data_IF_845227882899
#
_entry.id   IF_845227882899
#
_cell.length_a   1.000
_cell.length_b   1.000
_cell.length_c   1.000
_cell.angle_alpha   90.00
_cell.angle_beta   90.00
_cell.angle_gamma   90.00
#
_symmetry.space_group_name_H-M   'P 1'
#
loop_
_entity.id
_entity.type
_entity.pdbx_description
1 polymer ?
#
# COMPACT_ATOMS: atom_id res chain seq x y z
N UNK A 1 -9.01 -7.65 5.01
CA UNK A 1 -9.40 -7.25 6.46
C UNK A 1 -9.04 -8.21 7.41
N UNK A 2 -9.19 -9.35 8.49
CA UNK A 2 -9.03 -9.93 9.29
C UNK A 2 -7.57 -10.24 9.46
N UNK A 3 -6.49 -10.07 8.38
CA UNK A 3 -4.97 -10.57 8.16
C UNK A 3 -4.92 -8.72 8.57
N UNK A 4 -5.14 -8.03 8.43
CA UNK A 4 -4.71 -6.18 8.61
C UNK A 4 -5.09 -5.51 9.77
N UNK A 5 -6.47 -6.10 10.40
CA UNK A 5 -7.05 -5.62 11.60
C UNK A 5 -6.08 -5.93 12.85
N UNK A 6 -5.37 -7.24 12.84
CA UNK A 6 -4.99 -7.74 13.98
C UNK A 6 -5.03 -7.46 14.89
N UNK A 7 -6.48 -8.33 15.63
CA UNK A 7 -7.39 -8.31 16.43
C UNK A 7 -7.89 -6.90 16.75
N UNK A 8 -8.35 -5.53 15.96
CA UNK A 8 -9.26 -4.81 16.23
C UNK A 8 -10.53 -5.30 15.33
N UNK A 9 -11.60 -4.26 15.66
CA UNK A 9 -12.92 -4.97 14.92
C UNK A 9 -13.02 -4.12 13.87
N UNK A 10 -13.48 -4.77 12.49
CA UNK A 10 -13.79 -4.34 11.65
C UNK A 10 -15.03 -4.89 11.06
N UNK A 11 -15.82 -3.93 10.30
CA UNK A 11 -17.32 -4.22 9.82
C UNK A 11 -16.88 -4.40 8.28
N UNK A 12 -18.42 -4.25 6.96
CA UNK A 12 -18.57 -3.95 5.90
C UNK A 12 -19.70 -3.28 5.78
N UNK A 13 -19.55 -2.19 5.42
CA UNK A 13 -20.90 -1.53 5.13
C UNK A 13 -21.42 -2.13 3.45
N UNK A 14 -22.54 -2.73 3.19
CA UNK A 14 -22.94 -3.35 2.11
C UNK A 14 -24.30 -1.97 1.32
N UNK A 15 -24.34 -1.98 0.16
CA UNK A 15 -25.59 -1.95 -0.54
C UNK A 15 -25.90 -2.55 -1.73
N UNK A 16 -26.99 -3.21 -1.09
CA UNK A 16 -28.07 -4.13 -1.85
C UNK A 16 -29.27 -3.62 -2.56
N UNK A 17 -28.89 -4.26 -3.82
CA UNK A 17 -30.22 -4.08 -4.86
C UNK A 17 -30.94 -5.65 -5.01
N UNK A 18 -32.08 -5.75 -4.87
CA UNK A 18 -32.86 -7.03 -5.17
C UNK A 18 -32.07 -8.71 -4.50
N UNK A 19 -31.51 -8.34 -3.38
CA UNK A 19 -30.52 -9.31 -3.37
C UNK A 19 -29.35 -9.63 -3.89
N UNK A 20 -28.79 -8.57 -4.78
CA UNK A 20 -27.14 -8.08 -5.30
C UNK A 20 -26.92 -7.26 -4.76
N UNK A 21 -25.32 -7.51 -3.85
CA UNK A 21 -24.39 -6.66 -3.82
C UNK A 21 -23.95 -5.66 -4.27
N UNK A 22 -24.14 -4.19 -4.75
CA UNK A 22 -23.93 -3.25 -5.76
C UNK A 22 -22.30 -2.56 -5.55
N UNK A 23 -22.38 -2.45 -4.11
CA UNK A 23 -20.89 -2.03 -3.54
C UNK A 23 -20.92 -2.34 -2.16
N UNK A 24 -19.81 -2.44 -1.45
CA UNK A 24 -19.33 -2.69 -0.66
C UNK A 24 -17.65 -1.66 -0.29
N UNK A 25 -17.92 -1.50 1.50
CA UNK A 25 -16.82 -0.67 1.88
C UNK A 25 -16.36 -0.97 3.32
N UNK A 26 -15.82 -1.83 3.33
CA UNK A 26 -14.53 -2.76 4.74
C UNK A 26 -14.07 -1.54 5.66
N UNK A 27 -14.14 -1.40 6.77
CA UNK A 27 -13.55 -0.34 7.51
C UNK A 27 -13.21 -1.28 8.79
N UNK A 28 -12.28 -0.61 9.42
CA UNK A 28 -11.60 -0.47 10.70
C UNK A 28 -12.22 0.40 11.81
N UNK A 29 -12.97 -0.33 12.99
CA UNK A 29 -13.50 0.64 13.86
C UNK A 29 -12.81 0.05 15.48
N UNK A 30 -13.49 1.45 15.80
CA UNK A 30 -12.78 0.81 17.54
C UNK A 30 -13.47 2.17 18.34
N UNK A 31 -13.43 2.27 19.90
CA UNK A 31 -13.65 3.32 21.00
C UNK A 31 -12.21 3.26 21.47
N UNK A 32 -12.16 4.32 21.79
CA UNK A 32 -10.82 5.06 22.23
C UNK A 32 -11.76 6.39 23.25
N UNK A 33 -11.85 5.86 24.85
CA UNK A 33 -12.35 6.91 25.82
C UNK A 33 -13.49 7.40 25.37
N UNK A 34 -14.72 6.06 24.81
CA UNK A 34 -16.14 6.50 24.58
C UNK A 34 -16.02 6.97 23.20
N UNK A 35 -14.99 7.59 22.34
CA UNK A 35 -14.87 8.41 21.30
C UNK A 35 -15.43 6.98 20.07
N UNK A 36 -16.13 6.75 19.19
CA UNK A 36 -15.70 5.87 17.96
C UNK A 36 -15.30 6.40 17.08
N UNK A 37 -13.99 5.30 16.45
CA UNK A 37 -13.45 5.99 15.31
C UNK A 37 -13.89 4.97 14.16
N UNK A 38 -12.96 5.59 13.03
CA UNK A 38 -13.10 4.90 12.10
C UNK A 38 -11.74 5.19 10.85
N UNK A 39 -10.81 4.13 11.23
CA UNK A 39 -9.64 4.25 10.43
C UNK A 39 -9.30 3.14 9.52
N UNK A 40 -8.34 3.60 8.20
CA UNK A 40 -8.06 2.74 7.25
C UNK A 40 -6.88 1.78 7.67
N UNK A 41 -6.69 0.25 7.91
CA UNK A 41 -6.01 -0.20 8.46
C UNK A 41 -4.37 -0.22 8.07
N UNK A 42 -3.25 -0.90 9.05
CA UNK A 42 -2.02 -0.44 8.15
C UNK A 42 -1.97 -1.33 7.31
N UNK A 43 -0.64 -0.98 6.56
CA UNK A 43 -0.75 -2.08 5.26
C UNK A 43 -1.62 -2.41 4.32
N UNK A 44 -2.93 -1.20 4.61
CA UNK A 44 -3.21 -1.44 3.55
C UNK A 44 -3.67 -0.15 2.48
N UNK A 45 -2.82 0.20 1.59
CA UNK A 45 -2.91 1.60 0.72
C UNK A 45 -4.27 2.16 0.65
N UNK A 46 -5.38 1.59 0.11
CA UNK A 46 -6.41 1.77 -0.16
C UNK A 46 -7.58 1.14 0.95
N UNK A 47 -8.52 1.35 0.89
CA UNK A 47 -9.52 0.42 1.77
C UNK A 47 -11.28 1.16 1.73
N UNK A 48 -11.32 2.04 0.49
CA UNK A 48 -12.49 2.34 -0.10
C UNK A 48 -13.31 2.31 -1.18
N UNK A 49 -14.46 2.21 -1.38
CA UNK A 49 -15.53 1.39 -2.15
C UNK A 49 -14.95 0.40 -2.93
N UNK A 50 -15.57 -0.50 -3.16
CA UNK A 50 -15.67 -1.67 -4.15
C UNK A 50 -17.31 -1.20 -4.54
N UNK A 51 -17.28 -1.45 -6.08
CA UNK A 51 -18.82 -1.13 -6.69
C UNK A 51 -18.92 -2.17 -8.18
N UNK A 52 -20.04 -2.63 -7.44
CA UNK A 52 -20.20 -3.78 -8.84
C UNK A 52 -19.91 -3.35 -10.19
N UNK A 53 -19.37 -3.78 -11.44
CA UNK A 53 -19.28 -3.44 -12.53
C UNK A 53 -19.86 -3.58 -13.59
N UNK A 54 -20.86 -3.79 -13.51
CA UNK A 54 -22.16 -3.52 -14.28
C UNK A 54 -23.15 -2.53 -13.99
N UNK A 55 -22.78 -1.60 -12.66
CA UNK A 55 -23.29 -0.31 -12.61
C UNK A 55 -22.99 0.98 -13.56
N UNK A 56 -24.05 1.83 -14.12
CA UNK A 56 -23.91 2.73 -14.93
C UNK A 56 -23.61 4.49 -14.02
N UNK A 57 -23.92 5.33 -14.59
CA UNK A 57 -23.08 6.24 -13.88
C UNK A 57 -23.74 6.82 -12.77
N UNK A 58 -25.49 6.72 -12.85
CA UNK A 58 -26.42 7.00 -12.00
C UNK A 58 -26.25 5.81 -10.83
N UNK A 59 -26.27 4.52 -11.21
CA UNK A 59 -26.26 3.90 -10.34
C UNK A 59 -24.74 3.47 -9.05
N UNK A 60 -23.96 4.20 -9.89
CA UNK A 60 -22.22 4.36 -8.91
C UNK A 60 -22.72 5.41 -8.17
N UNK A 61 -23.05 6.60 -8.53
CA UNK A 61 -23.93 7.50 -7.63
C UNK A 61 -24.45 7.53 -6.71
N UNK A 62 -25.35 6.63 -6.77
CA UNK A 62 -26.83 6.06 -5.87
C UNK A 62 -26.30 5.17 -5.22
N UNK A 63 -25.29 4.28 -4.83
CA UNK A 63 -24.06 3.23 -4.53
C UNK A 63 -23.35 3.80 -3.57
N UNK A 64 -22.63 4.95 -4.16
CA UNK A 64 -21.80 5.76 -3.32
C UNK A 64 -22.20 6.87 -2.29
N UNK A 65 -23.62 7.15 -2.60
CA UNK A 65 -24.56 7.73 -1.96
C UNK A 65 -24.99 7.19 -0.64
N UNK A 66 -25.47 5.88 -0.79
CA UNK A 66 -26.07 5.04 0.09
C UNK A 66 -24.42 4.84 0.80
N UNK A 67 -23.60 3.90 0.76
CA UNK A 67 -22.46 3.67 1.43
C UNK A 67 -22.41 4.95 2.33
N UNK A 68 -21.70 6.07 1.57
CA UNK A 68 -21.57 7.63 2.16
C UNK A 68 -22.30 7.75 3.41
N UNK A 69 -23.71 7.96 3.57
CA UNK A 69 -24.93 7.91 4.22
C UNK A 69 -24.39 6.63 4.97
N UNK A 70 -24.79 5.54 5.59
CA UNK A 70 -24.17 4.21 6.08
C UNK A 70 -23.15 4.60 7.13
N UNK A 71 -21.73 5.02 6.49
CA UNK A 71 -20.65 5.57 6.90
C UNK A 71 -20.72 6.94 8.02
N UNK A 72 -21.60 7.75 7.50
CA UNK A 72 -21.98 8.87 8.52
C UNK A 72 -22.96 8.33 9.77
N UNK A 73 -23.91 7.62 9.61
CA UNK A 73 -24.69 7.25 10.49
C UNK A 73 -24.06 6.56 11.65
N UNK A 74 -22.87 5.74 10.85
CA UNK A 74 -21.97 5.15 12.67
C UNK A 74 -21.46 6.18 13.29
N UNK A 75 -21.72 7.47 13.22
CA UNK A 75 -21.04 8.68 13.78
C UNK A 75 -20.12 9.16 14.67
N UNK A 76 -18.90 8.16 13.57
CA UNK A 76 -17.31 8.73 14.02
C UNK A 76 -17.20 9.94 14.38
N UNK A 77 -15.93 9.97 15.32
CA UNK A 77 -15.66 11.51 16.11
C UNK A 77 -14.61 11.67 14.81
N UNK A 78 -13.79 10.61 14.60
CA UNK A 78 -12.62 10.55 13.95
C UNK A 78 -13.18 9.36 12.42
N UNK A 79 -12.53 9.78 11.59
CA UNK A 79 -13.01 8.86 10.30
C UNK A 79 -11.97 9.36 8.93
N UNK A 80 -10.86 8.31 8.56
CA UNK A 80 -10.39 8.43 7.00
C UNK A 80 -10.43 7.13 6.59
N UNK A 81 -10.73 7.40 5.53
CA UNK A 81 -10.54 6.58 4.28
C UNK A 81 -9.62 6.97 3.49
N UNK A 82 -8.90 6.21 2.42
CA UNK A 82 -8.74 6.41 1.25
C UNK A 82 -8.93 5.45 -0.14
N UNK A 83 -9.09 6.15 -0.99
CA UNK A 83 -9.73 5.13 -2.04
C UNK A 83 -8.61 5.06 -3.13
N UNK A 84 -8.77 3.84 -3.71
CA UNK A 84 -8.23 3.33 -4.71
C UNK A 84 -8.40 4.52 -6.15
N UNK A 85 -6.96 4.45 -6.82
CA UNK A 85 -7.11 6.15 -7.20
C UNK A 85 -8.14 5.79 -8.76
N UNK A 86 -8.66 4.69 -8.51
CA UNK A 86 -9.37 4.28 -10.15
C UNK A 86 -10.91 4.73 -9.05
N UNK A 87 -11.36 5.15 -8.38
CA UNK A 87 -12.36 6.14 -7.65
C UNK A 87 -11.87 7.37 -7.30
N UNK A 88 -12.60 7.98 -8.56
CA UNK A 88 -12.30 9.35 -8.62
C UNK A 88 -13.22 10.32 -7.95
N UNK A 89 -14.38 10.07 -8.05
CA UNK A 89 -15.67 10.44 -7.81
C UNK A 89 -15.94 10.36 -5.98
N UNK A 90 -15.91 11.38 -5.26
CA UNK A 90 -15.87 11.63 -4.08
C UNK A 90 -17.26 12.17 -3.17
N UNK A 91 -17.87 12.55 -4.44
CA UNK A 91 -18.95 14.10 -4.24
C UNK A 91 -20.33 13.63 -3.40
N UNK A 92 -20.42 12.13 -3.42
CA UNK A 92 -21.20 11.08 -2.76
C UNK A 92 -21.28 11.36 -1.32
N UNK A 93 -19.96 11.47 -0.54
CA UNK A 93 -19.61 11.51 0.61
C UNK A 93 -19.45 12.86 1.18
N UNK A 94 -18.86 14.00 0.11
CA UNK A 94 -18.87 15.36 0.16
C UNK A 94 -20.58 15.78 0.83
N UNK A 95 -21.63 15.80 -0.07
CA UNK A 95 -23.06 15.71 0.32
C UNK A 95 -23.44 15.55 1.95
N UNK A 96 -22.85 14.13 2.66
CA UNK A 96 -22.97 13.74 3.39
C UNK A 96 -21.78 14.28 4.73
N UNK A 97 -21.20 15.49 4.24
CA UNK A 97 -20.28 16.16 5.13
C UNK A 97 -18.71 15.67 5.79
N UNK A 98 -18.34 14.81 4.69
CA UNK A 98 -17.11 14.45 4.61
C UNK A 98 -16.32 15.44 4.20
N UNK A 99 -14.91 15.65 4.37
CA UNK A 99 -14.00 15.89 3.28
C UNK A 99 -12.68 15.63 2.89
N UNK A 100 -12.04 15.97 1.78
CA UNK A 100 -11.37 15.31 1.28
C UNK A 100 -9.94 15.87 1.12
N UNK A 101 -8.71 15.57 1.08
CA UNK A 101 -7.76 15.68 0.88
C UNK A 101 -6.92 14.79 -0.55
N UNK A 102 -5.96 15.36 -1.10
CA UNK A 102 -5.45 14.46 -2.19
C UNK A 102 -3.95 14.00 -2.04
N UNK A 103 -3.91 12.64 -2.43
CA UNK A 103 -2.64 12.18 -2.05
C UNK A 103 -1.91 11.98 -3.07
N UNK A 104 -1.08 10.94 -3.20
CA UNK A 104 -0.01 10.85 -4.45
C UNK A 104 0.72 9.46 -4.60
N UNK A 105 0.17 8.83 -4.99
CA UNK A 105 0.60 7.55 -4.93
C UNK A 105 1.88 7.30 -6.87
N UNK A 106 3.04 6.63 -7.60
CA UNK A 106 4.01 6.51 -8.05
C UNK A 106 3.47 4.99 -8.81
N UNK A 107 3.19 5.20 -10.07
CA UNK A 107 2.68 3.44 -10.75
C UNK A 107 3.44 3.23 -11.84
N UNK A 108 3.47 1.90 -12.39
CA UNK A 108 3.51 1.36 -13.95
C UNK A 108 2.02 1.15 -14.26
N UNK A 109 1.26 1.84 -14.89
CA UNK A 109 0.08 1.20 -15.13
C UNK A 109 -0.06 0.11 -15.74
N UNK A 110 1.47 -0.47 -16.47
CA UNK A 110 1.28 -1.52 -17.33
C UNK A 110 2.30 -1.98 -16.66
N UNK A 111 3.06 -3.80 -16.78
CA UNK A 111 3.96 -4.24 -16.44
C UNK A 111 4.43 -5.13 -18.11
N UNK A 112 3.62 -4.89 -18.92
CA UNK A 112 3.66 -5.82 -19.98
C UNK A 112 5.32 -5.83 -20.90
N UNK A 113 5.89 -4.98 -20.96
CA UNK A 113 7.50 -4.49 -21.27
C UNK A 113 8.54 -3.93 -20.33
N UNK A 114 8.62 -4.20 -19.01
CA UNK A 114 9.24 -4.36 -17.93
C UNK A 114 10.75 -4.20 -18.36
N UNK A 115 11.61 -4.69 -19.71
CA UNK A 115 12.68 -4.14 -19.90
C UNK A 115 12.47 -2.56 -20.65
N UNK A 116 11.51 -2.44 -21.32
CA UNK A 116 10.88 -0.92 -21.95
C UNK A 116 11.20 0.09 -20.49
N UNK A 117 10.14 -0.09 -19.54
CA UNK A 117 10.37 0.09 -18.21
C UNK A 117 11.76 0.72 -17.44
N UNK A 118 12.88 -0.43 -17.46
CA UNK A 118 13.92 -0.19 -17.27
C UNK A 118 14.77 0.62 -18.16
N UNK A 119 14.46 0.33 -19.21
CA UNK A 119 15.09 1.57 -19.84
C UNK A 119 14.72 2.78 -19.99
N UNK A 120 13.53 3.25 -20.14
CA UNK A 120 12.96 4.68 -19.95
C UNK A 120 13.47 5.32 -18.15
N UNK A 121 13.63 4.17 -16.87
CA UNK A 121 14.18 4.78 -15.64
C UNK A 121 15.59 5.63 -15.90
N UNK A 122 15.20 6.48 -14.82
CA UNK A 122 16.49 7.30 -15.16
C UNK A 122 17.75 6.67 -14.54
N UNK A 123 18.52 7.04 -15.45
CA UNK A 123 20.46 6.62 -15.22
C UNK A 123 20.68 6.08 -14.08
N UNK A 124 20.29 6.93 -12.77
CA UNK A 124 20.92 6.58 -11.17
C UNK A 124 19.97 5.65 -10.74
N UNK A 125 18.76 4.96 -10.92
CA UNK A 125 18.44 3.79 -10.56
C UNK A 125 18.92 2.65 -11.51
N UNK A 126 19.88 2.98 -12.65
CA UNK A 126 20.29 1.75 -13.12
C UNK A 126 21.78 1.55 -12.62
N UNK A 127 22.23 2.75 -13.10
CA UNK A 127 23.99 3.39 -12.93
C UNK A 127 24.56 2.33 -11.92
N UNK A 128 24.23 1.15 -10.94
CA UNK A 128 25.22 0.42 -9.56
C UNK A 128 24.83 -1.19 -10.20
N UNK A 129 23.70 -1.27 -11.46
CA UNK A 129 23.30 -3.03 -11.44
C UNK A 129 24.22 -3.54 -11.87
N UNK A 130 25.14 -3.26 -12.34
CA UNK A 130 26.45 -4.41 -12.77
C UNK A 130 27.17 -4.59 -11.60
N UNK A 131 27.60 -3.51 -10.83
CA UNK A 131 28.52 -3.51 -9.53
C UNK A 131 27.69 -4.47 -8.46
N UNK A 132 26.47 -3.92 -8.12
CA UNK A 132 25.48 -4.93 -7.30
C UNK A 132 25.58 -6.68 -7.69
N UNK A 133 25.24 -6.27 -8.82
CA UNK A 133 25.36 -8.05 -9.63
C UNK A 133 26.29 -8.96 -9.17
N UNK A 134 27.67 -8.11 -9.80
CA UNK A 134 28.98 -8.54 -9.11
C UNK A 134 29.38 -9.13 -7.48
N UNK A 135 28.92 -8.04 -6.61
CA UNK A 135 28.92 -8.67 -5.47
C UNK A 135 27.52 -9.39 -4.66
N UNK A 136 26.50 -9.00 -5.20
CA UNK A 136 25.36 -9.60 -4.33
C UNK A 136 24.66 -10.48 -5.34
N UNK A 137 23.46 -11.47 -4.68
CA UNK A 137 22.73 -12.28 -5.22
C UNK A 137 21.21 -12.18 -5.29
N UNK A 138 20.27 -12.56 -5.75
CA UNK A 138 18.94 -11.83 -5.15
C UNK A 138 18.52 -14.10 -4.61
N UNK A 139 17.76 -13.17 -3.32
CA UNK A 139 17.31 -14.87 -2.44
C UNK A 139 15.85 -14.27 -2.65
N UNK A 140 15.35 -15.67 -3.81
CA UNK A 140 13.88 -15.49 -3.97
C UNK A 140 13.26 -16.12 -3.21
N UNK A 141 13.77 -16.56 -1.73
CA UNK A 141 13.18 -17.57 -0.57
C UNK A 141 13.34 -16.94 0.46
N UNK A 142 13.55 -15.20 0.40
CA UNK A 142 13.71 -15.19 2.06
C UNK A 142 12.76 -15.31 2.98
N UNK A 143 13.18 -15.66 3.98
CA UNK A 143 12.59 -16.37 5.32
C UNK A 143 12.34 -15.09 5.96
N UNK A 144 10.70 -15.34 6.47
CA UNK A 144 10.11 -14.52 7.55
C UNK A 144 11.13 -13.94 8.46
N UNK A 145 11.63 -14.93 9.28
CA UNK A 145 12.48 -14.88 10.67
C UNK A 145 13.87 -14.01 10.25
N UNK A 146 14.34 -14.56 9.28
CA UNK A 146 15.58 -13.36 8.54
C UNK A 146 14.84 -11.88 8.30
N UNK A 147 13.67 -11.78 7.76
CA UNK A 147 13.14 -10.64 7.23
C UNK A 147 12.60 -9.28 8.25
N UNK A 148 11.67 -10.14 9.14
CA UNK A 148 11.12 -9.46 10.08
C UNK A 148 11.97 -8.77 11.09
N UNK A 149 13.19 -9.42 11.40
CA UNK A 149 13.79 -8.57 12.54
C UNK A 149 14.74 -7.34 11.87
N UNK A 150 15.47 -7.49 10.57
CA UNK A 150 16.10 -6.96 9.88
C UNK A 150 15.31 -5.81 8.94
N UNK A 151 13.86 -5.85 8.71
CA UNK A 151 13.01 -4.66 8.50
C UNK A 151 12.80 -3.96 10.35
N UNK A 152 12.58 -4.58 11.25
CA UNK A 152 12.50 -3.68 12.57
C UNK A 152 13.80 -2.87 12.65
N UNK A 153 14.64 -3.37 12.90
CA UNK A 153 16.08 -2.60 12.60
C UNK A 153 16.38 -1.65 11.53
N UNK A 154 16.42 -1.95 10.32
CA UNK A 154 16.10 -0.74 9.35
C UNK A 154 15.27 0.43 9.97
N UNK A 155 13.98 0.46 10.22
CA UNK A 155 13.30 1.34 11.05
C UNK A 155 13.74 2.08 12.02
N UNK A 156 14.18 1.42 13.45
CA UNK A 156 14.59 1.48 14.71
C UNK A 156 16.38 2.51 14.10
N UNK A 157 16.88 2.26 13.13
CA UNK A 157 18.12 2.69 13.10
C UNK A 157 17.68 4.27 12.40
N UNK A 158 16.87 4.13 11.59
CA UNK A 158 15.96 5.84 10.87
C UNK A 158 15.46 6.29 12.01
N UNK A 159 15.03 5.82 13.31
CA UNK A 159 14.76 6.91 14.64
C UNK A 159 13.00 6.91 14.51
N UNK A 160 12.87 5.98 13.55
CA UNK A 160 10.68 5.55 13.22
C UNK A 160 10.75 5.15 15.00
N UNK A 161 9.93 5.89 15.35
CA UNK A 161 8.91 5.63 16.33
C UNK A 161 8.11 4.51 16.77
N UNK A 162 6.73 5.14 15.61
CA UNK A 162 5.36 4.54 14.97
C UNK A 162 5.92 3.05 14.62
N UNK A 163 7.04 1.69 14.73
CA UNK A 163 7.10 0.79 14.51
C UNK A 163 5.74 -0.04 13.76
N UNK A 164 5.51 -0.62 13.10
CA UNK A 164 4.83 -1.63 12.81
C UNK A 164 4.88 -2.81 13.28
N UNK A 165 3.46 -3.72 14.21
CA UNK A 165 3.80 -4.19 15.01
C UNK A 165 4.61 -5.61 14.55
N UNK A 166 5.69 -6.51 15.27
CA UNK A 166 5.73 -7.45 14.54
C UNK A 166 4.94 -8.90 14.36
N UNK A 167 4.09 -8.81 15.02
CA UNK A 167 2.82 -10.14 14.66
C UNK A 167 2.05 -9.22 13.82
N UNK A 168 1.84 -7.99 13.37
CA UNK A 168 0.92 -7.60 11.97
C UNK A 168 2.03 -7.98 10.70
N UNK A 169 2.98 -7.64 11.12
CA UNK A 169 4.25 -8.10 9.98
C UNK A 169 4.19 -9.70 9.26
N UNK A 170 4.16 -10.52 10.93
CA UNK A 170 4.52 -11.80 10.41
C UNK A 170 3.20 -12.58 9.65
N UNK A 171 2.11 -11.91 10.31
CA UNK A 171 0.78 -12.15 9.96
C UNK A 171 0.23 -11.55 8.44
N UNK A 172 1.13 -10.35 8.02
CA UNK A 172 0.35 -10.16 6.72
C UNK A 172 1.42 -11.01 5.23
N UNK A 173 2.62 -10.91 5.75
CA UNK A 173 3.92 -11.76 4.84
C UNK A 173 2.94 -12.92 4.77
N UNK A 174 2.95 -13.48 5.85
CA UNK A 174 2.42 -15.06 5.60
C UNK A 174 1.38 -15.83 5.12
N UNK A 175 0.40 -14.61 5.56
CA UNK A 175 -0.61 -15.16 4.43
C UNK A 175 -0.66 -14.29 2.95
N UNK A 176 -0.29 -13.31 2.58
CA UNK A 176 0.21 -12.83 1.56
C UNK A 176 0.68 -13.99 0.80
N UNK A 177 2.23 -14.72 1.11
CA UNK A 177 2.87 -15.48 0.63
C UNK A 177 2.35 -16.60 0.65
N UNK A 178 1.78 -17.55 1.62
CA UNK A 178 1.18 -18.13 1.96
C UNK A 178 -0.61 -18.49 0.33
N UNK A 179 -0.83 -17.70 0.24
CA UNK A 179 -1.91 -17.49 -1.25
C UNK A 179 -1.21 -16.98 -2.07
N UNK A 180 -0.06 -17.16 -2.52
CA UNK A 180 0.36 -16.64 -3.39
C UNK A 180 0.07 -15.28 -4.47
N UNK A 181 0.11 -14.53 -3.08
CA UNK A 181 -0.06 -13.55 -3.53
C UNK A 181 0.95 -12.35 -2.64
N UNK A 182 1.82 -12.74 -2.55
CA UNK A 182 2.89 -12.21 -2.01
C UNK A 182 4.21 -12.88 -2.41
N UNK A 183 5.21 -11.76 -2.80
CA UNK A 183 7.25 -11.79 -2.74
C UNK A 183 7.38 -11.33 -1.83
N UNK A 184 8.81 -12.21 -1.36
CA UNK A 184 9.54 -11.66 0.15
C UNK A 184 10.85 -11.74 -0.52
N UNK A 185 11.23 -10.88 -1.42
CA UNK A 185 12.91 -11.49 -1.59
C UNK A 185 13.95 -10.52 -0.88
N UNK A 186 15.42 -11.22 -1.40
CA UNK A 186 16.23 -10.43 -0.48
C UNK A 186 17.56 -9.95 -1.24
N UNK A 187 18.30 -9.57 -0.78
CA UNK A 187 19.64 -9.55 -1.82
C UNK A 187 20.81 -9.72 -0.86
N UNK A 188 21.47 -10.47 -1.19
CA UNK A 188 22.66 -11.15 -0.48
C UNK A 188 24.14 -10.81 -0.70
N UNK A 189 25.01 -10.56 -0.36
CA UNK A 189 26.07 -10.03 -0.33
C UNK A 189 27.06 -11.84 -0.74
N UNK A 190 27.54 -12.16 -1.70
CA UNK A 190 27.98 -13.38 -2.11
C UNK A 190 29.35 -13.79 -1.43
N UNK A 191 30.20 -12.87 -0.62
CA UNK A 191 30.76 -13.54 0.09
C UNK A 191 30.85 -13.84 1.29
N UNK A 192 29.54 -13.30 2.48
CA UNK A 192 29.41 -13.61 3.33
C UNK A 192 28.08 -14.08 3.57
N UNK A 193 27.12 -14.20 2.56
CA UNK A 193 26.04 -14.41 2.61
C UNK A 193 24.66 -13.21 3.68
N UNK A 194 25.06 -12.41 4.06
CA UNK A 194 24.83 -11.15 4.61
C UNK A 194 23.41 -10.34 3.76
N UNK A 195 22.26 -10.42 4.51
CA UNK A 195 21.29 -9.69 4.07
C UNK A 195 21.30 -8.23 3.82
N UNK A 196 21.60 -7.54 2.25
CA UNK A 196 21.87 -6.31 2.42
C UNK A 196 21.02 -5.70 2.25
N UNK A 197 19.69 -6.01 1.50
CA UNK A 197 18.22 -5.44 1.24
C UNK A 197 17.09 -6.57 1.11
N UNK A 198 15.81 -6.02 1.73
CA UNK A 198 14.97 -6.89 1.25
C UNK A 198 13.48 -6.33 1.18
N UNK A 199 12.76 -7.12 0.60
CA UNK A 199 11.61 -6.16 -0.20
C UNK A 199 10.52 -7.13 -0.32
N UNK A 200 9.79 -6.84 0.76
CA UNK A 200 8.03 -7.33 0.40
C UNK A 200 6.92 -6.62 -0.61
N UNK A 201 6.35 -7.80 -1.48
CA UNK A 201 5.39 -6.81 -2.03
C UNK A 201 4.24 -7.56 -2.19
N UNK A 202 2.88 -7.28 -2.15
CA UNK A 202 1.59 -7.70 -2.04
C UNK A 202 1.46 -7.72 -3.31
N UNK A 203 0.34 -8.73 -4.29
CA UNK A 203 -0.34 -8.44 -5.53
C UNK A 203 -1.56 -9.28 -5.89
N UNK A 204 -2.10 -8.77 -6.56
CA UNK A 204 -3.36 -9.81 -7.50
C UNK A 204 -2.90 -9.69 -8.68
N UNK A 205 -4.23 -10.46 -9.62
CA UNK A 205 -4.07 -10.22 -11.15
C UNK A 205 -4.21 -9.03 -11.60
N UNK A 206 -4.14 -7.83 -10.97
CA UNK A 206 -4.53 -6.74 -11.84
C UNK A 206 -3.63 -5.97 -10.79
N UNK A 207 -2.83 -6.19 -9.95
CA UNK A 207 -2.12 -4.61 -9.37
C UNK A 207 -1.03 -5.06 -8.26
N UNK A 208 0.05 -5.08 -8.22
CA UNK A 208 0.90 -5.26 -7.38
C UNK A 208 1.39 -4.01 -6.12
N UNK A 209 1.43 -4.28 -5.21
CA UNK A 209 2.05 -2.96 -3.78
C UNK A 209 2.97 -3.16 -2.92
N UNK A 210 3.88 -2.03 -3.29
CA UNK A 210 5.38 -2.30 -2.53
C UNK A 210 4.68 -1.96 -0.97
N UNK A 211 4.57 -3.17 -0.05
CA UNK A 211 4.54 -2.72 1.55
C UNK A 211 5.26 -2.61 2.10
N UNK A 212 6.46 -3.50 1.96
CA UNK A 212 7.91 -3.34 3.52
C UNK A 212 8.73 -3.74 2.46
N UNK A 213 10.02 -2.92 3.20
CA UNK A 213 11.64 -2.69 2.49
C UNK A 213 12.27 -2.62 4.03
N UNK A 214 13.56 -3.09 3.17
CA UNK A 214 14.58 -2.44 4.66
C UNK A 214 15.68 -2.69 3.78
N UNK A 215 17.15 -1.58 4.30
CA UNK A 215 17.99 -1.71 4.03
C UNK A 215 19.21 -1.86 4.60
N UNK A 216 20.49 -3.01 4.22
CA UNK A 216 21.24 -2.85 5.66
C UNK A 216 22.32 -1.81 5.59
N UNK A 217 23.09 -1.61 6.65
CA UNK A 217 23.85 -0.82 7.05
C UNK A 217 25.03 -0.53 5.60
N UNK A 218 25.55 -1.67 5.50
CA UNK A 218 26.74 -2.03 4.46
C UNK A 218 25.85 -2.53 3.08
N UNK A 219 25.30 -2.35 2.75
CA UNK A 219 24.06 -2.68 1.13
C UNK A 219 24.84 -1.49 0.37
N UNK A 220 25.54 -1.85 -0.58
CA UNK A 220 25.92 -1.29 -1.76
C UNK A 220 25.09 -0.34 -2.66
N UNK A 221 25.36 0.90 -3.16
CA UNK A 221 25.18 1.49 -3.76
C UNK A 221 23.91 1.14 -5.10
N UNK A 222 22.45 1.45 -4.70
CA UNK A 222 22.10 0.65 -5.73
C UNK A 222 21.21 -0.35 -5.47
N UNK A 223 21.67 -1.04 -4.46
CA UNK A 223 21.34 -2.59 -3.84
C UNK A 223 19.82 -2.74 -3.81
N UNK A 224 18.80 -1.57 -3.61
CA UNK A 224 17.70 -1.55 -3.49
C UNK A 224 17.04 -1.22 -4.67
N UNK A 225 17.53 -0.41 -5.74
CA UNK A 225 17.50 -0.16 -6.80
C UNK A 225 17.09 -1.30 -7.95
N UNK A 226 18.37 -2.14 -7.73
CA UNK A 226 18.86 -3.68 -8.18
C UNK A 226 17.34 -4.82 -7.89
N UNK A 227 17.37 -4.64 -6.73
CA UNK A 227 16.85 -5.61 -5.90
C UNK A 227 14.97 -5.58 -6.77
N UNK A 228 14.29 -4.23 -6.69
CA UNK A 228 13.42 -3.30 -7.23
C UNK A 228 13.11 -3.84 -8.47
N UNK A 229 13.99 -4.15 -9.59
CA UNK A 229 14.09 -4.05 -10.81
C UNK A 229 14.09 -5.84 -10.85
N UNK A 230 14.60 -6.22 -10.21
CA UNK A 230 14.51 -8.05 -9.96
C UNK A 230 13.24 -8.41 -9.84
N UNK A 231 12.23 -7.88 -8.76
CA UNK A 231 11.19 -8.70 -8.21
C UNK A 231 10.21 -7.55 -9.22
N UNK A 232 10.52 -6.00 -10.12
CA UNK A 232 9.81 -6.29 -11.24
C UNK A 232 9.37 -7.02 -12.39
N UNK A 233 10.64 -7.20 -12.55
CA UNK A 233 10.66 -8.74 -13.83
C UNK A 233 9.73 -9.74 -13.70
N UNK A 234 9.64 -10.51 -12.57
CA UNK A 234 8.88 -11.26 -11.62
C UNK A 234 7.33 -10.80 -11.79
N UNK A 235 7.01 -9.83 -11.36
CA UNK A 235 5.78 -9.40 -11.02
C UNK A 235 4.88 -9.23 -12.58
N UNK A 236 5.87 -8.76 -13.58
CA UNK A 236 5.12 -8.63 -14.72
C UNK A 236 4.47 -10.02 -15.62
N UNK A 237 5.23 -10.96 -14.72
CA UNK A 237 4.52 -12.61 -14.89
C UNK A 237 3.48 -12.78 -14.26
N UNK A 238 2.78 -12.07 -13.57
CA UNK A 238 1.90 -12.82 -12.01
C UNK A 238 0.78 -11.41 -11.81
N UNK A 239 1.49 -10.07 -12.68
CA UNK A 239 -0.14 -8.99 -12.34
C UNK A 239 0.13 -7.91 -13.60
N UNK A 240 -0.27 -7.21 -14.19
CA UNK A 240 -0.78 -6.40 -14.90
C UNK A 240 -0.13 -4.47 -14.86
N UNK A 241 -0.24 -4.29 -13.17
CA UNK A 241 0.71 -3.10 -13.16
C UNK A 241 1.04 -2.90 -11.97
N UNK A 242 1.99 -2.04 -11.33
CA UNK A 242 2.69 -1.83 -10.25
C UNK A 242 2.55 -0.67 -9.54
N UNK A 243 2.18 -0.25 -7.84
CA UNK A 243 1.82 0.24 -7.49
C UNK A 243 3.41 1.17 -6.12
N UNK A 244 3.73 1.62 -6.08
CA UNK A 244 5.29 2.01 -4.94
C UNK A 244 3.92 2.23 -3.64
N UNK A 245 3.04 2.28 -3.71
CA UNK A 245 2.19 2.75 -2.37
C UNK A 245 3.26 4.11 -1.75
N UNK A 246 2.52 5.37 -1.92
CA UNK A 246 2.87 6.38 -1.45
C UNK A 246 3.18 7.32 -1.94
N UNK A 247 4.22 8.44 -1.60
CA UNK A 247 4.99 9.09 -2.36
C UNK A 247 4.51 10.63 -1.81
N UNK A 248 4.27 11.11 -0.45
CA UNK A 248 3.98 11.94 -0.06
C UNK A 248 5.23 12.72 0.81
N UNK A 249 6.33 11.97 0.88
CA UNK A 249 7.66 12.67 1.32
C UNK A 249 8.06 13.18 0.01
N UNK A 250 9.02 13.84 -0.26
CA UNK A 250 9.66 14.41 -1.36
C UNK A 250 10.88 13.66 -1.60
N UNK A 251 11.27 12.79 -0.34
CA UNK A 251 12.93 11.74 -0.71
C UNK A 251 12.23 10.87 -2.31
N UNK A 252 11.18 10.21 -1.23
CA UNK A 252 10.32 9.02 -1.69
C UNK A 252 9.75 9.13 -2.77
N UNK A 253 8.91 11.02 -3.20
CA UNK A 253 8.73 11.04 -4.69
C UNK A 253 9.37 11.21 -5.49
N UNK A 254 10.46 11.72 -5.48
CA UNK A 254 12.25 11.45 -6.12
C UNK A 254 12.59 10.41 -6.64
N UNK A 255 12.73 9.47 -5.33
CA UNK A 255 13.35 8.01 -5.89
C UNK A 255 12.13 6.93 -6.51
N UNK A 256 10.92 7.35 -5.75
CA UNK A 256 9.71 6.51 -7.17
C UNK A 256 9.88 7.00 -8.73
N UNK A 257 9.53 8.62 -8.74
CA UNK A 257 9.27 9.46 -9.92
C UNK A 257 10.87 8.75 -10.83
N UNK A 258 12.08 8.56 -10.60
CA UNK A 258 13.16 8.10 -10.72
C UNK A 258 13.43 7.17 -11.60
N UNK A 259 11.93 5.78 -11.07
CA UNK A 259 11.98 4.77 -11.90
C UNK A 259 11.18 4.75 -12.93
N UNK A 260 10.55 6.27 -13.51
CA UNK A 260 10.09 6.08 -14.86
C UNK A 260 8.39 5.74 -14.59
N UNK A 261 8.24 6.42 -13.02
CA UNK A 261 6.73 5.92 -12.64
C UNK A 261 5.67 7.05 -13.06
N UNK A 262 4.61 6.81 -13.36
CA UNK A 262 3.50 7.63 -13.46
C UNK A 262 3.27 8.48 -11.97
N UNK A 263 3.31 9.87 -11.33
CA UNK A 263 2.72 10.01 -10.32
C UNK A 263 0.75 10.31 -10.53
N UNK A 264 0.29 9.69 -9.54
CA UNK A 264 -1.13 8.79 -9.38
C UNK A 264 -1.80 9.69 -8.26
N UNK A 265 -2.77 11.02 -8.49
CA UNK A 265 -3.50 11.07 -7.28
C UNK A 265 -4.47 10.12 -7.10
N UNK A 266 -4.73 10.37 -5.51
CA UNK A 266 -5.69 9.66 -5.23
C UNK A 266 -6.67 10.05 -3.90
N UNK A 267 -8.24 9.86 -3.76
CA UNK A 267 -8.72 10.66 -2.89
C UNK A 267 -8.83 10.11 -1.62
N UNK A 268 -8.42 10.83 -0.27
CA UNK A 268 -8.43 10.41 1.27
C UNK A 268 -9.58 10.75 1.41
N UNK A 269 -10.76 10.89 2.19
CA UNK A 269 -12.19 11.24 2.47
C UNK A 269 -11.64 11.17 4.33
N UNK A 270 -12.25 12.14 4.87
CA UNK A 270 -12.06 12.34 6.29
C UNK A 270 -12.90 13.17 6.87
N UNK A 271 -13.48 12.83 8.02
CA UNK A 271 -14.17 13.73 8.96
C UNK A 271 -13.75 13.62 10.88
N UNK A 272 -13.63 14.47 11.26
CA UNK A 272 -12.94 15.09 12.52
C UNK A 272 -14.10 15.57 12.87
N UNK A 273 -14.39 15.31 14.12
CA UNK A 273 -15.36 16.16 14.97
C UNK A 273 -14.87 16.80 16.15
N UNK A 274 -13.40 16.57 16.50
CA UNK A 274 -12.55 17.03 17.56
C UNK A 274 -11.17 17.91 17.21
N UNK A 275 -11.79 19.01 18.19
CA UNK A 275 -9.97 20.53 17.80
C UNK A 275 -8.84 18.97 17.42
N UNK A 276 -8.14 19.74 16.10
CA UNK A 276 -6.63 19.11 15.84
C UNK A 276 -6.84 17.91 15.19
N UNK A 277 -8.46 17.30 15.41
CA UNK A 277 -8.57 15.75 14.42
C UNK A 277 -7.56 15.60 13.13
N UNK A 278 -7.28 16.82 12.10
CA UNK A 278 -6.70 16.67 11.05
C UNK A 278 -5.08 16.05 11.41
N UNK A 279 -4.52 16.57 12.21
CA UNK A 279 -3.26 17.05 13.38
C UNK A 279 -3.21 14.69 13.30
N UNK A 280 -4.23 14.50 14.16
CA UNK A 280 -4.27 13.60 14.50
C UNK A 280 -4.28 12.24 13.43
N UNK A 281 -5.16 12.37 12.24
CA UNK A 281 -4.93 11.87 11.19
C UNK A 281 -4.28 12.12 10.16
N UNK A 282 -3.00 12.82 10.63
CA UNK A 282 -1.43 13.07 9.38
C UNK A 282 -2.14 13.95 7.94
N UNK A 283 -2.57 15.02 8.53
CA UNK A 283 -3.48 15.90 7.36
C UNK A 283 -2.65 17.43 7.74
#
# INVERSE_FOLDING_TARGET
METVCHGKSWDVLLAECDGTVQGAMPYLHGKKLGMTYILQPQLTPWNGPWLHPALDADGRQTVLGTLATALRDRRPLLCMQCFPPEMTDWQPFRKQGFRQTTRYTYRFPSLADPEALYRAASRIRRRYDRSVAEVCVVDEELSLDEFVPFHIDYYRRRGERDLIPEALLRRVVSTACGRNQGLLWGLRRREDNALMAAWFVAYDELCSWSLLLAIGEEAPKGAMSYLMWQVIRRLATLTQSFDFEGGMDPNLAFFYSSFGTERTPYHCIYRSCIPFGKRVLGL
#
